data_IF_974214074310
#
_entry.id   IF_974214074310
#
_cell.length_a   1.000
_cell.length_b   1.000
_cell.length_c   1.000
_cell.angle_alpha   90.00
_cell.angle_beta   90.00
_cell.angle_gamma   90.00
#
_symmetry.space_group_name_H-M   'P 1'
#
loop_
_entity.id
_entity.type
_entity.pdbx_description
1 polymer ?
#
# COMPACT_ATOMS: atom_id res chain seq x y z
N UNK A 1 -50.28 -20.70 15.50
CA UNK A 1 -50.83 -20.91 14.37
C UNK A 1 -52.29 -20.05 14.98
N UNK A 2 -52.40 -20.32 16.47
CA UNK A 2 -53.24 -18.65 16.78
C UNK A 2 -52.79 -17.38 17.22
N UNK A 3 -51.80 -17.57 17.46
CA UNK A 3 -50.62 -16.26 17.89
C UNK A 3 -50.29 -15.46 16.32
N UNK A 4 -49.88 -15.88 15.18
CA UNK A 4 -49.11 -15.71 13.87
C UNK A 4 -47.67 -15.56 14.07
N UNK A 5 -47.01 -14.84 13.56
CA UNK A 5 -45.72 -14.92 13.62
C UNK A 5 -45.15 -13.69 15.28
N UNK A 6 -44.39 -14.58 15.98
CA UNK A 6 -43.95 -14.16 17.18
C UNK A 6 -42.12 -13.67 17.32
N UNK A 7 -41.85 -12.66 17.75
CA UNK A 7 -40.26 -12.26 17.80
C UNK A 7 -39.74 -13.45 19.18
N UNK A 8 -38.87 -13.88 18.90
CA UNK A 8 -38.26 -14.69 19.73
C UNK A 8 -37.87 -13.39 21.31
N UNK A 9 -38.09 -13.90 22.79
CA UNK A 9 -38.19 -13.16 23.56
C UNK A 9 -36.23 -13.05 23.96
N UNK A 10 -35.99 -11.68 24.26
CA UNK A 10 -34.84 -11.66 24.76
C UNK A 10 -33.91 -12.57 25.51
N UNK A 11 -34.44 -13.15 26.56
CA UNK A 11 -34.09 -14.23 27.55
C UNK A 11 -33.64 -15.73 26.80
N UNK A 12 -34.37 -15.33 25.59
CA UNK A 12 -34.27 -16.98 24.63
C UNK A 12 -32.93 -16.71 23.11
N UNK A 13 -32.41 -15.17 23.49
CA UNK A 13 -31.50 -15.37 22.52
C UNK A 13 -30.02 -15.82 23.21
N UNK A 14 -29.23 -16.23 22.44
CA UNK A 14 -29.61 -16.50 21.13
C UNK A 14 -29.84 -17.49 20.92
N UNK A 15 -30.47 -17.72 19.49
CA UNK A 15 -31.16 -18.84 18.69
C UNK A 15 -29.77 -19.77 18.56
N UNK A 16 -28.93 -20.23 18.95
CA UNK A 16 -27.93 -21.13 18.48
C UNK A 16 -28.06 -22.49 17.60
N UNK A 17 -27.61 -22.34 16.65
CA UNK A 17 -27.50 -23.21 15.35
C UNK A 17 -27.09 -24.75 15.92
N UNK A 18 -27.57 -25.77 15.89
CA UNK A 18 -27.56 -26.97 16.28
C UNK A 18 -26.13 -27.39 14.84
N UNK A 19 -25.51 -27.78 16.21
CA UNK A 19 -23.55 -28.32 15.23
C UNK A 19 -23.72 -29.41 14.44
N UNK A 20 -24.52 -30.36 15.16
CA UNK A 20 -24.71 -31.78 14.72
C UNK A 20 -26.01 -31.83 13.20
N UNK A 21 -26.19 -31.68 11.94
CA UNK A 21 -26.78 -31.24 11.32
C UNK A 21 -26.37 -31.86 10.06
N UNK A 22 -27.09 -32.99 9.19
CA UNK A 22 -26.57 -33.15 7.71
C UNK A 22 -26.92 -32.70 6.75
N UNK A 23 -26.30 -31.76 5.97
CA UNK A 23 -25.63 -31.26 4.56
C UNK A 23 -26.02 -32.26 3.64
N UNK A 24 -27.07 -32.07 3.26
CA UNK A 24 -27.26 -32.76 1.90
C UNK A 24 -27.68 -32.45 0.48
N UNK A 25 -27.45 -30.84 0.56
CA UNK A 25 -27.75 -30.54 -0.12
C UNK A 25 -28.93 -30.04 -1.48
N UNK A 26 -29.85 -31.04 -0.49
CA UNK A 26 -31.55 -31.11 -1.29
C UNK A 26 -32.29 -31.21 -0.15
N UNK A 27 -33.67 -30.72 -0.94
CA UNK A 27 -34.96 -30.51 0.09
C UNK A 27 -35.15 -29.37 1.31
N UNK A 28 -34.76 -28.17 0.94
CA UNK A 28 -34.71 -26.71 1.85
C UNK A 28 -33.21 -27.11 2.92
N UNK A 29 -34.29 -26.11 4.06
CA UNK A 29 -32.95 -25.65 5.39
C UNK A 29 -33.22 -27.02 5.65
N UNK A 30 -31.95 -27.51 6.28
CA UNK A 30 -32.06 -28.76 7.17
C UNK A 30 -32.18 -28.62 8.59
N UNK A 31 -32.13 -27.50 9.22
CA UNK A 31 -33.08 -27.38 10.14
C UNK A 31 -34.75 -27.51 10.49
N UNK A 32 -35.65 -27.77 8.76
CA UNK A 32 -36.88 -27.87 9.29
C UNK A 32 -36.76 -29.55 9.87
N UNK A 33 -35.70 -30.32 9.36
CA UNK A 33 -35.66 -31.86 9.75
C UNK A 33 -35.34 -32.46 10.99
N UNK A 34 -35.09 -31.24 12.09
CA UNK A 34 -34.53 -31.35 13.09
C UNK A 34 -35.76 -30.79 14.20
N UNK A 35 -36.79 -31.81 14.41
CA UNK A 35 -38.43 -31.44 15.07
C UNK A 35 -37.29 -31.09 16.63
N UNK A 36 -36.40 -31.42 16.92
CA UNK A 36 -36.23 -30.60 18.63
C UNK A 36 -35.62 -29.43 18.84
N UNK A 37 -35.18 -29.54 17.58
CA UNK A 37 -34.45 -27.58 17.71
C UNK A 37 -36.00 -27.11 17.06
N UNK A 38 -36.63 -27.57 15.81
CA UNK A 38 -37.90 -26.84 15.63
C UNK A 38 -39.25 -26.61 16.78
N UNK A 39 -39.41 -27.48 17.16
CA UNK A 39 -40.24 -27.56 18.26
C UNK A 39 -40.00 -26.59 19.09
N UNK A 40 -40.80 -25.45 19.68
CA UNK A 40 -40.74 -24.63 20.92
C UNK A 40 -42.24 -24.23 21.33
N UNK A 41 -42.05 -23.96 22.59
CA UNK A 41 -43.28 -22.78 23.22
C UNK A 41 -43.31 -21.97 22.26
N UNK A 42 -44.66 -20.96 22.50
CA UNK A 42 -44.84 -20.20 21.47
C UNK A 42 -45.00 -18.78 22.73
N UNK A 43 -44.07 -17.90 22.63
CA UNK A 43 -43.93 -17.25 24.02
C UNK A 43 -44.90 -16.14 24.56
N UNK A 44 -46.12 -15.89 23.73
CA UNK A 44 -47.03 -15.30 23.84
C UNK A 44 -47.96 -15.87 24.64
N UNK A 45 -48.42 -17.45 24.09
CA UNK A 45 -49.45 -18.48 24.68
C UNK A 45 -49.20 -19.63 25.23
N UNK A 46 -47.99 -20.08 25.25
CA UNK A 46 -46.81 -21.23 25.63
C UNK A 46 -47.23 -22.51 24.72
N UNK A 47 -48.28 -22.10 24.04
CA UNK A 47 -48.67 -23.15 23.18
C UNK A 47 -47.61 -24.23 22.26
N UNK A 48 -47.87 -24.96 21.45
CA UNK A 48 -46.97 -25.33 20.44
C UNK A 48 -46.83 -24.26 19.12
N UNK A 49 -45.41 -24.58 19.04
CA UNK A 49 -45.12 -23.51 17.95
C UNK A 49 -43.97 -23.96 17.21
N UNK A 50 -43.56 -23.22 16.38
CA UNK A 50 -42.04 -23.65 15.91
C UNK A 50 -41.45 -22.73 15.50
N UNK A 51 -39.94 -22.43 15.40
CA UNK A 51 -39.22 -21.76 15.33
C UNK A 51 -38.93 -21.62 13.48
N UNK A 52 -38.49 -20.17 13.00
CA UNK A 52 -38.24 -20.18 11.84
C UNK A 52 -36.81 -21.06 10.82
N UNK A 53 -36.90 -21.27 10.11
CA UNK A 53 -36.02 -22.37 9.91
C UNK A 53 -34.81 -21.75 8.82
N UNK A 54 -35.47 -20.57 8.35
CA UNK A 54 -34.41 -19.87 7.76
C UNK A 54 -33.41 -18.85 8.33
N UNK A 55 -32.23 -19.04 7.56
CA UNK A 55 -31.01 -18.28 8.56
C UNK A 55 -31.17 -16.93 7.38
N UNK A 56 -30.37 -15.61 8.39
CA UNK A 56 -30.24 -14.51 7.92
C UNK A 56 -29.04 -14.46 6.73
N UNK A 57 -28.98 -13.75 5.45
CA UNK A 57 -28.28 -13.82 4.20
C UNK A 57 -26.63 -13.62 5.29
N UNK A 58 -24.95 -13.77 4.72
CA UNK A 58 -24.20 -13.31 5.63
C UNK A 58 -24.35 -12.05 5.18
N UNK A 59 -24.85 -11.12 4.38
CA UNK A 59 -24.41 -9.64 4.46
C UNK A 59 -25.06 -9.08 5.85
N UNK A 60 -26.28 -9.72 6.12
CA UNK A 60 -26.63 -8.93 7.42
C UNK A 60 -25.22 -9.33 8.71
N UNK A 61 -24.47 -9.77 8.63
CA UNK A 61 -23.21 -9.87 9.48
C UNK A 61 -22.41 -8.79 9.12
N UNK A 62 -22.04 -8.68 7.71
CA UNK A 62 -20.91 -7.83 7.20
C UNK A 62 -21.61 -6.60 7.41
N UNK A 63 -22.70 -5.99 7.35
CA UNK A 63 -23.70 -4.92 7.26
C UNK A 63 -23.11 -3.90 8.61
N UNK A 64 -22.57 -4.56 9.26
CA UNK A 64 -22.25 -3.93 10.97
C UNK A 64 -21.20 -4.20 11.80
N UNK A 65 -20.41 -5.44 11.35
CA UNK A 65 -18.89 -5.44 11.94
C UNK A 65 -17.76 -4.76 12.19
N UNK A 66 -17.89 -3.68 11.29
CA UNK A 66 -17.16 -2.17 11.88
C UNK A 66 -17.35 -1.97 12.67
N UNK A 67 -18.94 -1.62 13.46
CA UNK A 67 -19.37 -1.30 14.82
C UNK A 67 -18.49 -2.35 15.78
N UNK A 68 -19.14 -3.42 15.53
CA UNK A 68 -18.85 -4.07 16.65
C UNK A 68 -17.55 -4.30 17.30
N UNK A 69 -16.13 -4.24 16.12
CA UNK A 69 -14.74 -4.16 16.32
C UNK A 69 -14.51 -2.71 17.23
N UNK A 70 -15.31 -1.76 17.77
CA UNK A 70 -15.35 -0.71 18.46
C UNK A 70 -15.34 -1.76 20.29
N UNK A 71 -16.33 -2.34 20.10
CA UNK A 71 -16.68 -3.18 21.49
C UNK A 71 -16.85 -4.73 21.38
N UNK A 72 -15.92 -5.58 20.84
CA UNK A 72 -16.20 -6.94 20.49
C UNK A 72 -16.61 -7.57 21.51
N UNK A 73 -16.26 -7.24 22.45
CA UNK A 73 -16.89 -8.29 24.14
C UNK A 73 -17.54 -7.78 24.89
N UNK A 74 -18.26 -6.99 24.64
CA UNK A 74 -19.51 -6.67 25.08
C UNK A 74 -21.09 -7.38 25.13
N UNK A 75 -21.07 -8.37 26.21
CA UNK A 75 -22.11 -9.39 26.37
C UNK A 75 -23.48 -8.86 26.29
N UNK A 76 -23.94 -7.40 26.73
CA UNK A 76 -24.91 -6.79 26.93
C UNK A 76 -26.05 -6.02 25.81
N UNK A 77 -24.72 -5.59 24.50
CA UNK A 77 -25.19 -5.22 23.75
C UNK A 77 -24.20 -5.25 22.80
N UNK A 78 -24.93 -4.97 21.54
CA UNK A 78 -23.63 -5.07 20.33
C UNK A 78 -22.81 -4.19 20.14
N UNK A 79 -22.92 -3.04 20.59
CA UNK A 79 -21.87 -2.20 21.23
C UNK A 79 -22.11 -1.16 21.99
N UNK A 80 -21.64 -0.59 22.54
CA UNK A 80 -21.83 0.77 23.12
C UNK A 80 -21.62 1.94 22.71
N UNK A 81 -22.23 3.16 22.83
CA UNK A 81 -22.29 4.20 21.78
C UNK A 81 -21.10 5.32 22.11
N UNK A 82 -20.35 5.01 23.67
CA UNK A 82 -18.96 6.03 23.59
C UNK A 82 -17.72 5.27 23.00
N UNK A 83 -17.89 3.75 22.80
CA UNK A 83 -17.11 2.95 21.99
C UNK A 83 -16.92 3.14 20.56
N UNK A 84 -18.18 3.34 19.61
CA UNK A 84 -18.49 3.60 18.24
C UNK A 84 -18.05 5.06 18.59
N UNK A 85 -18.23 5.79 19.13
CA UNK A 85 -18.31 7.48 18.90
C UNK A 85 -16.58 7.52 19.57
N UNK A 86 -15.84 7.21 19.99
CA UNK A 86 -14.20 6.99 19.81
C UNK A 86 -13.59 6.69 18.18
N UNK A 87 -13.72 6.05 17.57
CA UNK A 87 -13.03 5.19 17.06
C UNK A 87 -14.10 5.01 15.22
N UNK A 88 -15.01 5.89 15.31
CA UNK A 88 -15.96 5.65 13.92
C UNK A 88 -16.75 7.13 13.82
N UNK A 89 -16.54 7.64 12.46
CA UNK A 89 -16.80 7.05 10.97
C UNK A 89 -14.86 6.56 11.10
N UNK A 90 -15.15 4.91 9.91
CA UNK A 90 -13.82 3.99 9.59
C UNK A 90 -12.95 5.51 8.52
N UNK A 91 -12.06 5.80 9.07
CA UNK A 91 -11.55 6.67 8.08
C UNK A 91 -10.87 7.01 6.70
N UNK A 92 -10.57 5.56 6.89
CA UNK A 92 -10.21 4.60 5.48
C UNK A 92 -10.20 2.69 5.36
N UNK A 93 -11.74 3.16 4.46
CA UNK A 93 -12.43 1.87 3.88
C UNK A 93 -11.14 1.19 2.82
N UNK A 94 -11.04 -0.17 2.49
CA UNK A 94 -9.80 -0.63 1.63
C UNK A 94 -11.25 -2.03 1.66
N UNK A 95 -10.88 -2.04 0.26
CA UNK A 95 -12.09 -3.22 -0.50
C UNK A 95 -11.91 -3.26 -1.42
N UNK A 96 -12.69 -4.23 -2.29
CA UNK A 96 -12.49 -4.93 -3.52
C UNK A 96 -13.95 -3.66 -4.43
N UNK A 97 -13.71 -3.63 -5.65
CA UNK A 97 -14.92 -3.05 -6.60
C UNK A 97 -16.28 -4.01 -6.32
N UNK A 98 -15.96 -5.50 -6.36
CA UNK A 98 -17.08 -6.19 -6.01
C UNK A 98 -18.06 -5.87 -5.20
N UNK A 99 -17.84 -4.98 -4.28
CA UNK A 99 -18.73 -5.04 -3.00
C UNK A 99 -19.68 -3.67 -3.31
N UNK A 100 -19.27 -2.34 -4.04
CA UNK A 100 -20.15 -1.17 -4.63
C UNK A 100 -21.31 -1.99 -4.72
N UNK A 101 -22.13 -2.56 -4.66
CA UNK A 101 -23.55 -2.73 -5.17
C UNK A 101 -24.18 -3.58 -4.06
N UNK A 102 -23.58 -4.12 -2.94
CA UNK A 102 -23.95 -4.84 -2.04
C UNK A 102 -23.59 -4.96 -0.69
N UNK A 103 -22.47 -5.48 -0.45
CA UNK A 103 -22.22 -5.49 1.29
C UNK A 103 -21.82 -2.92 1.61
N UNK A 104 -21.52 -2.51 0.50
CA UNK A 104 -21.11 -1.07 1.05
C UNK A 104 -22.32 -0.65 0.60
N UNK A 105 -23.28 -0.90 0.14
CA UNK A 105 -24.67 -0.59 0.23
C UNK A 105 -25.31 -0.99 1.08
N UNK A 106 -25.61 -1.90 2.11
CA UNK A 106 -25.67 -2.91 2.90
C UNK A 106 -25.14 -2.23 4.00
N UNK A 107 -23.84 -1.58 4.47
CA UNK A 107 -23.79 -1.35 5.09
C UNK A 107 -24.02 0.42 5.64
N UNK A 108 -24.20 0.93 4.37
CA UNK A 108 -24.35 2.62 5.11
C UNK A 108 -26.33 2.59 5.14
N UNK A 109 -26.93 1.57 4.73
CA UNK A 109 -28.59 1.31 5.01
C UNK A 109 -28.58 0.53 6.78
N UNK A 110 -27.03 -0.24 6.94
CA UNK A 110 -27.25 -0.15 8.47
C UNK A 110 -26.58 1.05 9.35
N UNK A 111 -26.35 1.73 9.06
CA UNK A 111 -25.89 2.69 9.59
C UNK A 111 -26.67 3.49 9.72
N UNK A 112 -27.64 4.00 8.61
CA UNK A 112 -28.64 5.02 8.57
C UNK A 112 -29.72 4.84 9.47
N UNK A 113 -30.38 3.65 9.43
CA UNK A 113 -30.62 2.48 10.42
C UNK A 113 -30.65 2.62 12.05
N UNK A 114 -29.62 2.20 11.90
CA UNK A 114 -28.82 2.59 13.53
C UNK A 114 -28.80 3.75 14.17
N UNK A 115 -28.26 4.96 13.34
CA UNK A 115 -28.00 6.22 13.54
C UNK A 115 -29.81 6.73 13.83
N UNK A 116 -30.53 6.44 13.03
CA UNK A 116 -32.29 6.98 13.10
C UNK A 116 -32.69 6.40 14.37
N UNK A 117 -32.01 5.26 14.98
CA UNK A 117 -32.51 4.68 16.22
C UNK A 117 -31.43 5.84 17.37
N UNK A 118 -30.95 6.43 17.27
CA UNK A 118 -29.75 7.44 18.42
C UNK A 118 -28.57 6.17 18.84
N UNK A 119 -28.13 4.83 17.59
CA UNK A 119 -27.29 4.48 18.14
C UNK A 119 -25.90 4.98 17.62
N UNK A 120 -26.06 5.44 17.29
CA UNK A 120 -25.07 5.95 16.10
C UNK A 120 -24.49 7.53 16.26
N UNK A 121 -23.83 8.66 15.87
CA UNK A 121 -23.59 10.06 15.77
C UNK A 121 -23.39 10.19 14.39
N UNK A 122 -23.06 9.76 13.63
CA UNK A 122 -22.33 9.69 11.76
C UNK A 122 -23.33 9.33 11.29
N UNK A 123 -23.61 9.49 9.84
CA UNK A 123 -24.58 9.19 8.93
C UNK A 123 -23.98 8.21 7.54
N UNK A 124 -22.50 7.82 7.42
CA UNK A 124 -21.93 6.96 6.75
C UNK A 124 -21.15 6.39 7.38
N UNK A 125 -20.64 5.50 7.44
CA UNK A 125 -19.61 4.46 7.85
C UNK A 125 -18.39 5.11 7.63
N UNK A 126 -18.02 5.24 6.30
CA UNK A 126 -16.79 4.75 6.00
C UNK A 126 -16.54 6.48 5.26
N UNK A 127 -15.37 7.26 5.60
CA UNK A 127 -14.99 8.79 4.85
C UNK A 127 -14.44 8.49 3.47
N UNK A 128 -13.01 7.53 3.67
CA UNK A 128 -12.53 7.51 2.71
C UNK A 128 -12.84 5.92 1.95
N UNK A 129 -13.09 5.67 0.72
CA UNK A 129 -13.06 4.09 0.29
C UNK A 129 -12.12 4.24 -0.86
N UNK A 130 -10.59 3.24 -0.51
CA UNK A 130 -10.14 2.72 -1.51
C UNK A 130 -10.38 1.20 -2.21
N UNK A 131 -10.81 1.18 -3.47
CA UNK A 131 -11.13 0.03 -4.02
C UNK A 131 -9.97 -0.47 -4.67
N UNK A 132 -9.05 -1.59 -4.00
CA UNK A 132 -7.73 -2.21 -4.57
C UNK A 132 -8.33 -2.95 -6.05
N UNK A 133 -7.31 -2.53 -6.98
CA UNK A 133 -7.10 -3.50 -8.50
C UNK A 133 -6.65 -5.00 -7.61
N UNK A 134 -7.35 -5.80 -8.77
CA UNK A 134 -7.10 -7.09 -8.88
C UNK A 134 -5.93 -7.56 -9.13
N UNK A 135 -5.19 -9.16 -8.20
CA UNK A 135 -4.29 -9.80 -8.07
C UNK A 135 -4.58 -10.44 -9.52
N UNK A 136 -3.86 -10.38 -10.72
CA UNK A 136 -4.13 -11.09 -11.68
C UNK A 136 -2.47 -12.33 -11.95
N UNK A 137 -2.97 -13.40 -12.09
CA UNK A 137 -1.84 -14.61 -12.45
C UNK A 137 -2.03 -15.05 -13.36
N UNK A 138 -0.73 -15.17 -14.77
CA UNK A 138 -0.46 -15.67 -15.52
C UNK A 138 -1.49 -16.83 -15.82
N UNK A 139 -1.98 -16.76 -16.73
CA UNK A 139 -3.42 -18.10 -17.01
C UNK A 139 -3.42 -18.47 -18.17
N UNK A 140 -3.55 -20.00 -18.76
CA UNK A 140 -3.10 -20.48 -19.37
C UNK A 140 -4.59 -21.38 -19.81
N UNK A 141 -5.09 -21.37 -21.08
CA UNK A 141 -6.49 -21.83 -21.52
C UNK A 141 -6.10 -22.38 -22.98
N UNK A 142 -6.81 -23.31 -23.40
CA UNK A 142 -7.08 -23.88 -24.46
C UNK A 142 -8.14 -23.34 -24.89
N UNK A 143 -7.41 -22.77 -26.58
CA UNK A 143 -8.18 -21.77 -27.18
C UNK A 143 -9.71 -22.29 -28.12
N UNK A 144 -9.39 -23.54 -28.03
CA UNK A 144 -10.84 -24.47 -28.77
C UNK A 144 -11.39 -25.45 -27.61
N UNK A 145 -10.90 -25.69 -26.54
CA UNK A 145 -12.06 -26.33 -25.56
C UNK A 145 -12.21 -25.24 -24.69
N UNK A 146 -11.60 -23.85 -24.34
CA UNK A 146 -11.83 -23.33 -23.20
C UNK A 146 -11.19 -23.61 -22.13
N UNK A 147 -10.72 -24.71 -21.85
CA UNK A 147 -10.18 -25.28 -20.54
C UNK A 147 -9.12 -25.11 -20.22
N UNK A 148 -9.51 -24.32 -18.88
CA UNK A 148 -8.00 -23.71 -18.08
C UNK A 148 -7.14 -25.15 -18.23
N UNK A 149 -5.57 -24.22 -17.98
CA UNK A 149 -4.49 -25.62 -17.98
C UNK A 149 -3.96 -24.94 -16.78
N UNK A 150 -3.44 -25.64 -15.52
CA UNK A 150 -2.58 -25.16 -14.27
C UNK A 150 -1.26 -25.24 -14.62
N UNK A 151 -0.72 -24.29 -14.35
CA UNK A 151 0.87 -23.75 -14.47
C UNK A 151 1.64 -24.98 -13.97
N UNK A 152 1.55 -26.10 -13.71
CA UNK A 152 2.48 -26.69 -13.19
C UNK A 152 2.30 -28.12 -14.46
N UNK A 153 0.99 -28.00 -14.95
CA UNK A 153 1.03 -28.98 -16.36
C UNK A 153 1.70 -28.32 -17.42
N UNK A 154 2.01 -27.44 -17.81
CA UNK A 154 3.04 -26.77 -18.59
C UNK A 154 3.88 -27.17 -19.05
N UNK A 155 4.36 -27.96 -19.71
CA UNK A 155 5.67 -28.36 -19.63
C UNK A 155 6.96 -26.98 -19.85
N UNK A 156 6.79 -26.32 -20.89
CA UNK A 156 7.68 -25.38 -21.88
C UNK A 156 6.59 -24.09 -21.54
N UNK A 157 6.84 -23.06 -20.38
CA UNK A 157 6.36 -21.54 -20.70
C UNK A 157 6.51 -20.78 -21.67
N UNK A 158 7.36 -21.12 -22.66
CA UNK A 158 8.00 -20.55 -23.71
C UNK A 158 7.27 -20.58 -24.76
N UNK A 159 6.46 -21.81 -24.93
CA UNK A 159 5.92 -22.87 -25.60
C UNK A 159 5.07 -23.72 -25.16
N UNK A 160 3.86 -22.65 -24.68
CA UNK A 160 2.61 -23.27 -23.91
C UNK A 160 1.98 -24.25 -24.88
N UNK A 161 2.06 -25.37 -24.29
CA UNK A 161 1.18 -26.80 -24.94
C UNK A 161 -0.02 -27.33 -23.98
N UNK A 162 -0.96 -27.64 -24.59
CA UNK A 162 -2.20 -28.40 -23.98
C UNK A 162 -1.43 -29.81 -23.80
N UNK A 163 -1.18 -30.45 -22.08
CA UNK A 163 -0.87 -31.26 -22.21
C UNK A 163 -1.70 -33.03 -22.59
N UNK A 164 -3.37 -32.73 -23.02
CA UNK A 164 -3.56 -33.75 -23.33
C UNK A 164 -3.87 -33.38 -25.20
N UNK A 165 -4.26 -32.13 -26.01
CA UNK A 165 -4.37 -31.94 -26.74
C UNK A 165 -2.69 -31.81 -27.73
N UNK A 166 -1.89 -31.31 -26.78
CA UNK A 166 -1.18 -30.64 -28.21
C UNK A 166 -0.79 -29.18 -28.53
N UNK A 167 -1.86 -29.37 -28.80
CA UNK A 167 -2.72 -27.29 -29.09
C UNK A 167 -1.08 -26.19 -28.35
N UNK A 168 -1.21 -25.49 -28.96
CA UNK A 168 -0.55 -23.74 -28.36
C UNK A 168 -1.69 -23.49 -27.22
N UNK A 169 -1.22 -23.38 -25.79
CA UNK A 169 -2.42 -22.57 -25.28
C UNK A 169 -2.15 -21.38 -25.44
N UNK A 170 -3.42 -20.62 -25.18
CA UNK A 170 -3.68 -18.59 -24.76
C UNK A 170 -3.28 -18.94 -23.98
N UNK A 171 -2.08 -17.67 -23.45
CA UNK A 171 -1.55 -17.30 -22.10
C UNK A 171 -1.84 -15.79 -22.32
N UNK A 172 -2.22 -15.30 -21.01
CA UNK A 172 -2.56 -13.69 -20.67
C UNK A 172 -3.05 -13.57 -18.96
N UNK A 173 -2.79 -12.70 -18.44
CA UNK A 173 -3.11 -12.34 -17.06
C UNK A 173 -4.57 -12.02 -17.28
N UNK A 174 -5.26 -12.63 -16.03
CA UNK A 174 -6.66 -12.93 -15.31
C UNK A 174 -6.61 -13.10 -13.85
N UNK A 175 -7.86 -12.25 -13.36
CA UNK A 175 -7.87 -12.87 -11.92
C UNK A 175 -8.00 -13.90 -11.62
N UNK A 176 -6.96 -13.58 -10.05
CA UNK A 176 -6.54 -15.05 -9.80
C UNK A 176 -7.98 -16.50 -9.21
N UNK A 177 -8.22 -17.06 -9.86
CA UNK A 177 -9.39 -17.63 -9.00
C UNK A 177 -8.91 -19.70 -9.20
N UNK A 178 -9.64 -19.84 -7.93
CA UNK A 178 -9.44 -21.40 -8.03
C UNK A 178 -9.59 -22.39 -9.32
N UNK A 179 -10.72 -21.95 -10.12
CA UNK A 179 -10.94 -22.58 -11.36
C UNK A 179 -10.49 -22.15 -12.80
N UNK A 180 -9.51 -21.61 -12.08
CA UNK A 180 -8.98 -21.11 -13.36
C UNK A 180 -7.17 -21.24 -13.23
N UNK A 181 -6.92 -22.09 -12.19
CA UNK A 181 -5.58 -22.59 -11.71
C UNK A 181 -4.38 -21.69 -11.65
N UNK A 182 -4.83 -20.29 -11.90
CA UNK A 182 -3.59 -18.98 -12.01
C UNK A 182 -2.89 -18.57 -10.50
N UNK A 183 -3.76 -19.10 -9.33
CA UNK A 183 -3.60 -18.58 -7.84
C UNK A 183 -2.34 -19.23 -7.59
N UNK A 184 -1.69 -18.03 -7.34
CA UNK A 184 -0.43 -17.85 -5.95
C UNK A 184 -0.75 -18.11 -5.07
N UNK A 185 0.10 -18.94 -4.38
CA UNK A 185 0.32 -19.30 -2.38
C UNK A 185 1.19 -18.19 -2.13
N UNK A 186 0.49 -17.28 -1.68
CA UNK A 186 1.58 -16.38 -0.66
C UNK A 186 2.61 -16.88 0.20
N UNK A 187 2.38 -18.47 0.58
CA UNK A 187 3.59 -19.33 1.27
C UNK A 187 4.20 -19.38 0.68
N UNK A 188 4.29 -19.88 -0.18
CA UNK A 188 5.43 -20.10 -0.94
C UNK A 188 6.32 -19.02 -1.29
N UNK A 189 5.76 -17.81 -1.02
CA UNK A 189 6.38 -16.87 -1.61
C UNK A 189 7.53 -16.14 -0.15
N UNK A 190 6.77 -16.56 0.74
CA UNK A 190 6.91 -16.05 2.26
C UNK A 190 8.20 -16.59 2.59
N UNK A 191 8.34 -18.20 2.54
CA UNK A 191 8.95 -19.14 2.82
C UNK A 191 10.59 -19.26 2.00
N UNK A 192 10.04 -18.53 0.97
CA UNK A 192 11.62 -18.67 -0.05
C UNK A 192 12.25 -17.15 0.21
N UNK A 193 11.43 -15.91 0.72
CA UNK A 193 11.70 -14.74 0.01
C UNK A 193 11.32 -13.94 1.52
N UNK A 194 11.04 -14.16 2.15
CA UNK A 194 10.14 -13.75 3.32
C UNK A 194 8.91 -12.69 3.31
N UNK A 195 8.21 -12.10 4.30
CA UNK A 195 7.13 -11.86 4.73
C UNK A 195 6.85 -10.15 3.79
N UNK A 196 8.40 -9.82 4.44
CA UNK A 196 8.52 -8.19 3.84
C UNK A 196 8.75 -8.07 2.12
N UNK A 197 9.46 -9.15 1.77
CA UNK A 197 9.73 -9.22 0.20
C UNK A 197 8.37 -9.08 -0.72
N UNK A 198 7.19 -10.27 0.09
CA UNK A 198 6.16 -10.07 -0.37
C UNK A 198 4.95 -8.84 -0.55
N UNK A 199 5.05 -8.40 0.93
CA UNK A 199 4.13 -6.71 1.09
C UNK A 199 4.92 -5.78 0.28
N UNK A 200 5.99 -5.76 -0.05
CA UNK A 200 7.06 -4.64 -0.81
C UNK A 200 7.06 -4.92 -2.33
N UNK A 201 6.96 -6.51 -2.76
CA UNK A 201 6.42 -6.90 -3.66
C UNK A 201 5.00 -5.88 -4.50
N UNK A 202 3.99 -6.49 -3.50
CA UNK A 202 2.66 -6.24 -3.41
C UNK A 202 2.37 -4.80 -3.81
N UNK A 203 3.06 -3.60 -2.53
CA UNK A 203 3.09 -2.46 -2.43
C UNK A 203 3.89 -1.59 -3.50
N UNK A 204 4.43 -2.02 -4.60
CA UNK A 204 5.07 -1.38 -5.37
C UNK A 204 4.72 -1.93 -6.82
N UNK A 205 4.59 -2.53 -7.45
CA UNK A 205 4.17 -3.50 -8.81
C UNK A 205 3.46 -2.82 -8.94
N UNK A 206 2.01 -1.57 -8.55
CA UNK A 206 1.50 -1.10 -9.00
C UNK A 206 0.89 -0.37 -8.18
N UNK A 207 -0.05 0.93 -8.47
CA UNK A 207 -0.94 1.46 -7.59
C UNK A 207 -1.39 0.77 -7.02
N UNK A 208 -2.50 0.76 -6.01
CA UNK A 208 -3.26 0.15 -5.13
C UNK A 208 -4.49 0.29 -6.09
N UNK A 209 -5.26 1.13 -6.73
CA UNK A 209 -6.57 0.90 -7.37
C UNK A 209 -6.20 0.05 -8.74
N UNK A 210 -4.85 -0.27 -9.42
CA UNK A 210 -4.76 -0.61 -10.56
C UNK A 210 -4.73 -2.15 -10.35
N UNK A 211 -5.60 -2.75 -11.43
CA UNK A 211 -4.93 -4.53 -11.70
C UNK A 211 -3.12 -4.62 -11.08
N UNK A 212 -2.59 -5.57 -10.47
CA UNK A 212 -1.11 -6.07 -10.18
C UNK A 212 -1.24 -7.35 -11.60
N UNK A 213 -0.41 -7.22 -11.98
CA UNK A 213 0.33 -8.57 -12.55
C UNK A 213 1.26 -9.55 -12.02
N UNK A 214 0.92 -10.15 -11.72
CA UNK A 214 1.71 -11.44 -10.73
C UNK A 214 3.14 -11.79 -11.79
N UNK A 215 4.33 -11.34 -11.04
CA UNK A 215 5.66 -11.94 -11.74
C UNK A 215 6.71 -12.22 -10.48
N UNK A 216 6.96 -13.41 -10.92
CA UNK A 216 8.21 -13.93 -10.11
C UNK A 216 9.71 -13.58 -10.07
N UNK A 217 9.77 -12.48 -10.97
CA UNK A 217 10.91 -11.87 -11.45
C UNK A 217 11.09 -10.77 -10.45
N UNK A 218 9.80 -9.91 -10.85
CA UNK A 218 9.99 -9.02 -9.52
C UNK A 218 9.67 -8.81 -8.25
N UNK A 219 9.17 -10.13 -7.75
CA UNK A 219 9.59 -10.54 -6.63
C UNK A 219 10.91 -10.58 -5.92
N UNK A 220 11.95 -11.53 -6.60
CA UNK A 220 12.64 -11.42 -7.02
C UNK A 220 13.64 -9.75 -6.91
N UNK A 221 13.47 -8.87 -7.73
CA UNK A 221 13.72 -7.54 -7.18
C UNK A 221 13.79 -7.07 -6.26
N UNK A 222 12.66 -7.20 -5.24
CA UNK A 222 12.03 -6.50 -4.10
C UNK A 222 12.61 -7.21 -3.23
N UNK A 223 13.30 -8.76 -3.08
CA UNK A 223 14.51 -9.52 -1.97
C UNK A 223 15.69 -9.20 -2.20
N UNK A 224 16.28 -8.59 -3.74
CA UNK A 224 17.28 -7.90 -3.68
C UNK A 224 17.61 -6.29 -3.41
N UNK A 225 16.61 -5.63 -3.11
CA UNK A 225 16.28 -4.60 -2.40
C UNK A 225 16.62 -4.72 -1.15
N UNK A 226 15.57 -5.55 -0.50
CA UNK A 226 15.90 -5.93 0.82
C UNK A 226 17.19 -5.75 1.23
N UNK A 227 17.91 -6.66 0.96
CA UNK A 227 19.28 -7.11 1.17
C UNK A 227 20.35 -6.50 0.72
N UNK A 228 20.07 -5.31 -0.50
CA UNK A 228 21.10 -4.22 -0.30
C UNK A 228 20.86 -3.13 0.93
N UNK A 229 19.64 -3.16 1.61
CA UNK A 229 19.13 -1.87 2.61
C UNK A 229 20.28 -2.95 3.91
N UNK A 230 19.61 -4.46 4.10
CA UNK A 230 20.49 -4.85 5.26
C UNK A 230 22.20 -4.67 5.00
N UNK A 231 23.15 -4.51 3.81
CA UNK A 231 24.63 -4.17 3.73
C UNK A 231 24.70 -3.25 3.82
N UNK A 232 23.78 -2.14 3.34
CA UNK A 232 24.16 -0.60 3.84
C UNK A 232 23.97 -0.48 5.43
N UNK A 233 23.27 -0.65 5.94
CA UNK A 233 22.94 -0.64 7.48
C UNK A 233 24.48 -1.31 8.15
N UNK A 234 24.93 -3.16 7.91
CA UNK A 234 25.58 -3.65 8.17
C UNK A 234 27.30 -2.80 7.95
N UNK A 235 27.51 -2.01 6.84
CA UNK A 235 28.70 -1.03 7.08
C UNK A 235 28.54 -0.15 7.25
N UNK A 236 27.69 0.87 7.75
CA UNK A 236 27.48 2.30 9.04
C UNK A 236 27.84 1.30 10.05
N UNK A 237 27.07 0.08 10.60
CA UNK A 237 27.30 -0.39 11.95
C UNK A 237 29.09 -0.44 11.61
N UNK A 238 29.82 -1.27 10.63
CA UNK A 238 30.98 -1.62 11.34
C UNK A 238 32.13 -0.60 11.10
N UNK A 239 31.52 0.60 10.82
CA UNK A 239 32.20 2.13 10.48
C UNK A 239 31.81 2.68 11.92
N UNK A 240 31.46 1.76 12.82
CA UNK A 240 31.09 2.46 14.85
C UNK A 240 29.80 3.75 14.01
N UNK A 241 29.21 3.58 13.43
CA UNK A 241 28.06 4.31 13.60
C UNK A 241 27.01 3.90 14.37
N UNK A 242 26.65 4.63 15.25
CA UNK A 242 25.19 3.89 15.85
C UNK A 242 24.32 4.67 16.70
N UNK A 243 23.25 4.53 16.71
CA UNK A 243 22.12 5.13 17.71
C UNK A 243 22.19 4.80 19.28
N UNK A 244 23.30 4.40 19.84
CA UNK A 244 23.06 3.73 21.27
C UNK A 244 23.27 4.88 21.54
N UNK A 245 22.65 5.14 22.80
CA UNK A 245 22.53 6.39 23.90
C UNK A 245 22.20 7.91 23.08
N UNK A 246 21.62 7.35 22.35
CA UNK A 246 20.81 8.79 21.48
C UNK A 246 19.54 8.51 21.63
N UNK A 247 18.72 9.29 21.63
CA UNK A 247 17.26 9.46 21.94
C UNK A 247 16.89 9.63 20.41
N UNK A 248 16.32 8.84 19.06
CA UNK A 248 16.14 8.33 18.21
C UNK A 248 15.52 9.04 17.50
N UNK A 249 14.57 10.42 17.75
CA UNK A 249 14.30 11.10 17.48
C UNK A 249 15.04 12.76 17.08
N UNK A 250 16.38 12.73 17.83
CA UNK A 250 17.42 13.99 18.17
C UNK A 250 18.25 14.14 17.30
N UNK A 251 18.87 13.45 15.92
CA UNK A 251 19.84 13.51 15.41
C UNK A 251 19.43 14.35 14.13
N UNK A 252 19.46 15.79 14.60
CA UNK A 252 19.43 16.33 13.38
C UNK A 252 20.66 17.39 12.98
N UNK A 253 20.91 17.11 12.12
CA UNK A 253 22.28 17.27 11.08
C UNK A 253 22.22 18.59 10.98
N UNK A 254 20.95 19.53 11.77
CA UNK A 254 20.94 21.18 11.31
C UNK A 254 22.22 21.99 12.28
N UNK A 255 22.82 21.16 13.04
CA UNK A 255 23.47 21.98 13.83
C UNK A 255 24.96 22.13 13.18
N UNK A 256 25.25 21.05 12.14
CA UNK A 256 26.66 20.58 11.35
C UNK A 256 27.08 21.89 10.93
N UNK A 257 28.40 22.25 11.64
CA UNK A 257 28.93 24.00 11.21
C UNK A 257 29.24 23.56 9.76
N UNK A 258 29.21 22.98 8.81
CA UNK A 258 29.66 22.93 7.05
C UNK A 258 29.06 21.64 6.37
N UNK A 259 28.46 21.35 6.19
CA UNK A 259 27.98 19.91 5.58
C UNK A 259 28.91 20.45 3.45
N UNK A 260 30.05 19.19 3.52
CA UNK A 260 30.18 19.03 2.20
C UNK A 260 29.27 18.55 1.59
N UNK A 261 29.40 18.75 -0.03
CA UNK A 261 28.37 18.89 -1.16
C UNK A 261 27.78 17.43 -1.15
N UNK A 262 28.80 16.03 -1.27
CA UNK A 262 28.04 14.74 -0.73
C UNK A 262 27.23 14.58 0.40
N UNK A 263 27.56 15.61 1.38
CA UNK A 263 26.39 15.14 2.75
C UNK A 263 24.99 16.60 2.40
N UNK A 264 25.02 17.27 2.14
CA UNK A 264 23.79 17.92 1.14
C UNK A 264 22.85 17.22 0.46
N UNK A 265 24.01 16.81 -0.61
CA UNK A 265 23.28 16.00 -1.20
C UNK A 265 22.18 14.71 -0.61
N UNK A 266 23.53 13.58 0.17
CA UNK A 266 22.55 12.44 0.96
C UNK A 266 21.42 13.28 1.86
N UNK A 267 21.79 14.46 2.26
CA UNK A 267 20.47 15.53 3.67
C UNK A 267 19.11 15.89 2.49
N UNK A 268 19.50 16.07 1.65
CA UNK A 268 18.49 16.53 0.40
C UNK A 268 17.63 15.04 0.04
N UNK A 269 18.36 14.26 0.07
CA UNK A 269 17.71 12.99 -0.72
C UNK A 269 17.12 12.43 0.84
N UNK A 270 17.51 12.50 1.71
CA UNK A 270 16.54 12.34 2.98
C UNK A 270 15.52 12.94 2.84
N UNK A 271 15.58 14.31 3.20
CA UNK A 271 14.14 15.55 2.99
C UNK A 271 13.17 14.92 2.06
N UNK A 272 14.12 14.89 1.17
CA UNK A 272 12.96 14.80 -0.16
C UNK A 272 11.90 13.18 0.02
N UNK A 273 12.75 12.57 0.41
CA UNK A 273 12.03 11.09 0.77
C UNK A 273 10.81 11.21 1.69
N UNK A 274 11.17 11.88 2.92
CA UNK A 274 10.13 12.38 3.84
C UNK A 274 9.30 12.99 3.21
N UNK A 275 9.57 13.91 2.54
CA UNK A 275 7.95 14.71 2.01
C UNK A 275 7.47 13.92 1.21
N UNK A 276 8.10 13.22 0.10
CA UNK A 276 7.30 12.70 -0.82
C UNK A 276 6.62 11.66 -0.24
N UNK A 277 7.41 10.50 0.42
CA UNK A 277 6.68 9.17 1.07
C UNK A 277 5.35 9.74 2.03
N UNK A 278 5.70 11.20 3.13
CA UNK A 278 4.49 11.55 3.25
C UNK A 278 3.08 12.00 2.93
N UNK A 279 3.35 12.78 1.67
CA UNK A 279 2.50 12.89 0.81
C UNK A 279 1.71 11.56 0.30
N UNK A 280 2.52 10.79 -0.45
CA UNK A 280 1.60 9.43 -0.89
C UNK A 280 1.02 8.86 0.36
N UNK A 281 1.24 8.61 1.50
CA UNK A 281 0.71 8.32 2.84
C UNK A 281 -0.51 8.89 3.40
N UNK A 282 -0.59 10.03 3.41
CA UNK A 282 -1.50 10.88 3.59
C UNK A 282 -2.79 11.19 2.47
N UNK A 283 -2.47 11.14 1.18
CA UNK A 283 -3.16 11.34 0.09
C UNK A 283 -3.84 9.93 -0.52
N UNK A 284 -3.63 10.07 -1.70
CA UNK A 284 -4.59 9.18 -2.52
C UNK A 284 -3.82 7.35 -2.46
N UNK A 285 -2.93 7.44 -1.39
CA UNK A 285 -2.55 6.23 -1.01
C UNK A 285 -1.56 5.33 -1.92
N UNK A 286 -0.39 5.84 -2.42
CA UNK A 286 0.10 5.67 -3.73
C UNK A 286 1.53 5.14 -3.15
N UNK A 287 1.33 3.31 -2.61
CA UNK A 287 2.22 3.02 -1.98
C UNK A 287 3.38 2.40 -3.17
N UNK A 288 3.47 2.31 -4.37
CA UNK A 288 4.26 2.42 -5.51
C UNK A 288 5.26 3.14 -5.67
N UNK A 289 4.69 4.77 -5.70
CA UNK A 289 6.13 5.67 -5.47
C UNK A 289 6.43 5.83 -4.36
N UNK A 290 6.20 5.81 -2.87
CA UNK A 290 6.54 5.96 -1.84
C UNK A 290 7.88 5.00 -1.77
N UNK A 291 7.55 3.80 -2.46
CA UNK A 291 8.29 1.99 -2.20
C UNK A 291 9.75 2.91 -3.51
N UNK A 292 9.56 3.31 -4.60
CA UNK A 292 10.73 3.96 -5.41
C UNK A 292 11.11 5.27 -4.71
N UNK A 293 10.60 6.18 -4.16
CA UNK A 293 11.15 6.97 -3.35
C UNK A 293 12.30 6.21 -2.21
N UNK A 294 11.78 5.25 -1.47
CA UNK A 294 12.83 4.70 -0.70
C UNK A 294 13.86 4.08 -1.48
N UNK A 295 13.83 3.36 -2.98
CA UNK A 295 14.68 3.28 -3.34
C UNK A 295 15.47 4.26 -4.20
N UNK A 296 15.33 5.17 -4.55
CA UNK A 296 15.84 6.90 -4.83
C UNK A 296 17.19 7.10 -3.22
N UNK A 297 16.03 6.91 -2.38
CA UNK A 297 16.94 7.35 -1.25
C UNK A 297 18.43 6.55 -1.01
N UNK A 298 17.87 4.98 -1.33
CA UNK A 298 18.76 3.66 -1.11
C UNK A 298 20.05 3.99 -2.05
N UNK A 299 19.77 4.70 -2.89
CA UNK A 299 20.92 4.88 -4.03
C UNK A 299 21.90 5.99 -3.94
N UNK A 300 20.95 6.96 -2.95
CA UNK A 300 21.79 8.15 -2.85
C UNK A 300 22.73 8.02 -1.96
N UNK A 301 21.61 7.22 -0.70
CA UNK A 301 23.08 6.66 0.93
C UNK A 301 23.80 5.55 -0.03
N UNK A 302 24.00 4.79 -1.43
CA UNK A 302 25.00 4.10 -1.26
C UNK A 302 26.41 4.51 -1.88
N UNK A 303 25.36 5.88 -2.84
CA UNK A 303 26.77 6.83 -2.90
C UNK A 303 27.72 8.13 -2.34
N UNK A 304 26.83 8.15 -1.35
CA UNK A 304 27.33 9.50 -0.49
C UNK A 304 27.17 8.94 1.51
N UNK A 305 26.79 7.44 1.91
CA UNK A 305 26.47 7.76 3.09
C UNK A 305 28.43 7.11 3.88
N UNK A 306 29.25 6.46 2.99
CA UNK A 306 30.63 6.17 2.61
C UNK A 306 31.59 7.34 3.44
N UNK A 307 31.01 8.43 2.83
CA UNK A 307 32.35 9.75 2.48
C UNK A 307 31.01 10.87 3.74
N UNK A 308 29.80 10.41 4.11
CA UNK A 308 29.61 11.32 5.47
C UNK A 308 29.91 11.36 6.37
N UNK A 309 29.77 12.37 7.65
CA UNK A 309 30.32 12.58 8.54
C UNK A 309 29.05 11.66 9.88
N UNK A 310 29.30 11.36 10.98
CA UNK A 310 28.67 10.99 11.81
C UNK A 310 26.77 10.79 12.10
N UNK A 311 26.80 12.24 12.25
CA UNK A 311 25.56 13.15 12.40
C UNK A 311 24.40 12.93 11.37
N UNK A 312 25.02 13.02 9.70
CA UNK A 312 24.22 12.89 9.03
C UNK A 312 24.36 11.34 8.35
N UNK A 313 24.88 10.40 8.39
CA UNK A 313 25.26 8.87 8.83
C UNK A 313 23.52 9.36 9.44
N UNK A 314 23.51 9.21 10.51
CA UNK A 314 22.88 8.43 11.73
C UNK A 314 21.10 9.23 11.44
N UNK A 315 21.18 11.03 10.27
CA UNK A 315 20.00 11.50 10.06
C UNK A 315 19.90 10.31 8.78
N UNK A 316 19.87 9.81 8.00
CA UNK A 316 20.22 9.26 7.16
C UNK A 316 19.33 7.35 7.08
N UNK A 317 20.16 7.28 8.13
CA UNK A 317 20.07 5.69 8.56
C UNK A 317 18.50 5.82 9.20
N UNK A 318 18.35 6.82 10.36
CA UNK A 318 17.48 6.51 11.11
C UNK A 318 16.49 6.70 10.11
N UNK A 319 16.06 7.75 9.34
CA UNK A 319 14.82 8.57 8.17
C UNK A 319 14.63 7.32 7.47
N UNK A 320 15.75 6.73 6.88
CA UNK A 320 15.47 5.28 5.84
C UNK A 320 14.85 4.38 6.78
N UNK A 321 14.95 3.86 7.66
CA UNK A 321 14.23 2.71 8.49
C UNK A 321 12.84 3.38 9.49
N UNK A 322 12.42 4.51 9.49
CA UNK A 322 11.47 4.96 9.74
C UNK A 322 10.35 5.09 8.80
N UNK A 323 10.89 5.44 7.88
CA UNK A 323 10.15 4.94 6.08
C UNK A 323 9.87 4.20 5.84
N UNK A 324 10.67 3.14 6.20
CA UNK A 324 10.54 1.49 5.94
C UNK A 324 9.69 0.78 6.24
N UNK A 325 9.78 1.35 7.35
CA UNK A 325 8.87 0.53 8.50
C UNK A 325 7.45 -0.24 7.89
N UNK A 326 6.68 1.06 7.13
CA UNK A 326 5.45 0.25 7.13
C UNK A 326 5.39 -0.40 5.75
N UNK A 327 6.33 -0.60 5.04
CA UNK A 327 6.34 -1.23 4.12
C UNK A 327 7.08 -3.01 4.51
N UNK A 328 7.77 -2.87 5.09
CA UNK A 328 8.86 -4.05 5.46
C UNK A 328 9.23 -4.08 6.97
N UNK A 329 8.27 -4.55 7.57
CA UNK A 329 7.91 -3.74 9.41
C UNK A 329 9.28 -4.54 10.00
N UNK A 330 9.31 -5.64 9.26
CA UNK A 330 10.82 -7.10 10.25
C UNK A 330 11.93 -6.36 10.34
N UNK A 331 12.43 -6.31 8.74
CA UNK A 331 13.53 -5.89 8.32
C UNK A 331 14.07 -4.19 8.83
N UNK A 332 12.69 -3.40 9.33
CA UNK A 332 13.18 -2.07 9.96
C UNK A 332 13.48 -2.88 11.26
N UNK A 333 12.60 -3.02 11.94
CA UNK A 333 13.17 -3.42 13.30
C UNK A 333 14.17 -4.60 13.36
N UNK A 334 14.57 -5.12 12.77
CA UNK A 334 15.75 -6.00 13.15
C UNK A 334 16.58 -5.07 12.67
N UNK A 335 17.23 -3.71 11.57
CA UNK A 335 18.24 -2.92 11.33
C UNK A 335 18.12 -1.96 12.27
N UNK A 336 17.13 -1.25 13.06
CA UNK A 336 17.04 -0.89 13.78
C UNK A 336 17.70 -0.85 15.00
N UNK A 337 17.79 -2.27 15.74
CA UNK A 337 17.83 -2.90 16.70
C UNK A 337 19.38 -2.90 16.39
N UNK A 338 20.11 -3.21 15.19
CA UNK A 338 21.37 -3.71 15.37
C UNK A 338 21.83 -2.52 14.90
N UNK A 339 21.36 -1.34 14.42
CA UNK A 339 21.71 0.34 14.45
C UNK A 339 22.14 0.83 15.80
N UNK A 340 21.94 -0.21 16.96
CA UNK A 340 21.61 0.28 18.38
C UNK A 340 20.41 1.24 19.02
N UNK A 341 19.50 1.15 18.25
CA UNK A 341 18.31 2.08 18.03
C UNK A 341 17.14 1.38 19.71
N UNK A 342 17.06 2.35 20.33
CA UNK A 342 15.90 1.62 21.73
C UNK A 342 14.75 1.40 21.28
N UNK A 343 14.49 0.54 22.02
CA UNK A 343 12.57 0.03 21.60
C UNK A 343 12.31 0.04 20.29
N UNK A 344 11.10 -0.03 19.92
CA UNK A 344 10.67 -0.44 18.62
C UNK A 344 10.74 0.33 17.49
N UNK A 345 11.37 0.39 16.29
CA UNK A 345 10.85 1.58 15.21
C UNK A 345 9.39 1.82 14.89
N UNK A 346 8.87 0.64 15.35
CA UNK A 346 7.08 0.86 15.26
C UNK A 346 6.46 2.00 15.94
N UNK A 347 7.31 2.79 17.34
CA UNK A 347 6.77 3.25 18.11
C UNK A 347 7.54 4.83 18.49
N UNK A 348 8.26 4.71 17.73
CA UNK A 348 8.92 6.42 17.02
C UNK A 348 8.08 7.24 16.38
N UNK A 349 7.97 8.16 16.27
CA UNK A 349 7.48 9.22 15.27
C UNK A 349 7.98 9.15 14.23
N UNK A 350 7.02 9.54 12.92
CA UNK A 350 7.49 9.62 11.87
C UNK A 350 8.67 10.89 11.75
N UNK A 351 9.21 10.81 10.65
CA UNK A 351 10.19 11.61 10.66
C UNK A 351 9.25 12.87 10.10
N UNK A 352 9.71 14.24 10.67
CA UNK A 352 9.45 15.51 9.73
C UNK A 352 10.63 16.13 8.94
N UNK A 353 10.47 16.48 7.44
CA UNK A 353 11.33 17.33 6.41
C UNK A 353 11.28 18.29 6.83
N UNK A 354 12.27 18.68 6.96
CA UNK A 354 13.39 20.63 6.94
C UNK A 354 13.32 20.97 5.88
N UNK A 355 12.25 22.19 5.25
CA UNK A 355 12.83 22.66 4.16
C UNK A 355 13.66 23.20 3.57
N UNK A 356 14.55 23.44 4.55
CA UNK A 356 16.23 24.23 4.65
C UNK A 356 16.79 23.00 3.57
N UNK A 357 16.70 22.07 4.26
CA UNK A 357 17.60 20.79 2.90
C UNK A 357 16.87 20.81 2.15
N UNK A 358 15.90 20.94 1.50
CA UNK A 358 15.67 20.72 0.20
C UNK A 358 15.61 22.67 -0.96
N UNK A 359 16.02 22.96 -0.23
CA UNK A 359 16.58 24.23 -1.27
C UNK A 359 17.97 23.83 -1.92
N UNK A 360 17.92 24.08 -2.98
CA UNK A 360 18.72 24.20 -4.47
C UNK A 360 19.36 25.41 -4.06
N UNK A 361 20.93 25.37 -4.07
CA UNK A 361 21.28 26.61 -4.63
C UNK A 361 21.69 26.67 -5.90
N UNK A 362 21.55 25.32 -6.48
CA UNK A 362 21.52 25.49 -8.71
C UNK A 362 20.73 24.55 -8.70
N UNK A 363 20.04 24.17 -9.90
CA UNK A 363 19.41 23.86 -10.68
C UNK A 363 19.92 23.38 -11.85
N UNK A 364 19.31 22.58 -12.73
CA UNK A 364 19.67 22.38 -14.18
C UNK A 364 18.65 22.82 -14.87
N UNK A 365 19.38 23.65 -16.08
CA UNK A 365 18.30 24.14 -16.55
C UNK A 365 18.64 23.52 -17.74
N UNK A 366 17.24 23.37 -18.41
CA UNK A 366 17.66 21.87 -19.81
C UNK A 366 18.09 23.62 -21.15
N UNK A 367 18.82 23.44 -21.89
CA UNK A 367 19.40 24.04 -23.17
C UNK A 367 18.40 22.94 -24.16
N UNK A 368 17.42 24.00 -24.90
CA UNK A 368 17.13 23.63 -26.40
C UNK A 368 17.62 24.47 -27.07
N UNK A 369 18.07 23.89 -28.79
CA UNK A 369 18.07 24.35 -29.97
C UNK A 369 17.20 24.56 -30.68
N UNK A 370 16.45 24.97 -31.55
CA UNK A 370 15.11 24.94 -32.09
C UNK A 370 14.37 23.96 -31.61
N UNK A 371 13.72 23.81 -29.82
CA UNK A 371 13.10 22.80 -29.74
C UNK A 371 13.67 21.87 -29.29
N UNK A 372 14.94 21.17 -29.78
CA UNK A 372 15.40 20.25 -29.26
C UNK A 372 16.31 20.26 -28.15
N UNK A 373 15.95 19.32 -27.11
CA UNK A 373 17.13 19.42 -26.01
C UNK A 373 18.79 18.71 -26.88
N UNK A 374 19.45 19.65 -26.08
CA UNK A 374 20.64 19.68 -26.15
C UNK A 374 21.32 19.44 -25.70
N UNK A 375 21.46 19.65 -23.82
CA UNK A 375 22.17 19.24 -22.64
C UNK A 375 21.60 20.10 -21.74
N UNK A 376 21.92 20.35 -20.78
CA UNK A 376 21.69 20.73 -19.36
C UNK A 376 23.13 21.57 -18.65
N UNK A 377 22.90 23.22 -18.05
CA UNK A 377 23.72 23.60 -17.59
C UNK A 377 22.98 23.58 -15.99
N UNK A 378 24.05 23.64 -15.21
CA UNK A 378 23.77 24.01 -13.69
C UNK A 378 23.65 25.61 -13.63
N UNK A 379 22.92 26.17 -13.07
CA UNK A 379 22.69 27.46 -12.62
C UNK A 379 22.57 27.84 -11.51
N UNK A 380 22.51 29.34 -10.43
CA UNK A 380 21.54 29.43 -9.82
C UNK A 380 20.39 29.58 -9.64
N UNK A 381 19.61 28.74 -8.50
CA UNK A 381 18.39 28.39 -8.62
C UNK A 381 17.12 29.56 -8.33
N UNK A 382 17.89 30.98 -8.33
CA UNK A 382 17.37 32.16 -7.98
C UNK A 382 17.48 33.20 -9.07
N UNK A 383 18.23 32.36 -10.23
CA UNK A 383 18.88 33.49 -11.26
C UNK A 383 17.43 34.09 -12.39
N UNK A 384 17.55 34.96 -12.61
CA UNK A 384 16.46 36.05 -13.30
C UNK A 384 16.93 35.59 -14.43
N UNK A 385 15.84 35.92 -15.40
CA UNK A 385 15.84 35.88 -16.98
C UNK A 385 16.74 36.12 -17.58
N UNK A 386 17.53 37.51 -17.07
CA UNK A 386 18.93 38.25 -17.78
C UNK A 386 20.26 36.82 -17.46
N UNK A 387 20.27 36.71 -16.13
CA UNK A 387 21.20 35.62 -15.97
C UNK A 387 21.40 34.22 -16.32
N UNK A 388 19.92 33.67 -16.63
CA UNK A 388 19.82 32.60 -17.37
C UNK A 388 19.70 32.14 -19.22
N UNK A 389 19.68 33.65 -19.41
CA UNK A 389 19.88 33.79 -20.94
C UNK A 389 21.75 33.71 -21.26
N UNK A 390 22.21 34.74 -20.55
CA UNK A 390 23.80 34.73 -20.80
C UNK A 390 24.68 33.35 -20.13
N UNK A 391 24.18 33.09 -19.26
CA UNK A 391 24.74 31.62 -19.08
C UNK A 391 24.38 30.64 -20.40
N UNK A 392 23.08 30.37 -20.52
CA UNK A 392 22.84 29.38 -21.31
C UNK A 392 23.74 30.10 -22.85
N UNK A 393 24.12 31.12 -23.58
CA UNK A 393 24.63 31.99 -24.25
C UNK A 393 25.70 31.65 -24.50
N UNK A 394 26.45 32.08 -22.99
CA UNK A 394 28.23 31.37 -22.76
C UNK A 394 28.22 30.11 -23.03
N UNK A 395 27.06 29.29 -22.75
CA UNK A 395 27.61 27.66 -22.69
C UNK A 395 28.26 26.99 -23.80
N UNK A 396 29.24 25.91 -23.73
CA UNK A 396 29.57 24.93 -25.13
C UNK A 396 28.53 24.69 -26.11
N UNK A 397 27.55 23.81 -25.27
CA UNK A 397 26.03 23.68 -26.25
C UNK A 397 25.41 24.88 -26.97
N UNK A 398 25.29 26.06 -26.55
CA UNK A 398 25.30 26.91 -26.98
C UNK A 398 26.27 27.67 -28.38
N UNK A 399 27.55 27.64 -28.12
CA UNK A 399 28.73 27.35 -29.07
C UNK A 399 28.68 26.51 -30.17
N UNK A 400 28.45 24.96 -29.71
CA UNK A 400 28.37 24.14 -30.68
C UNK A 400 27.50 23.74 -31.61
N UNK A 401 26.20 24.59 -31.49
CA UNK A 401 24.87 24.49 -31.91
C UNK A 401 24.49 25.81 -32.82
N UNK A 402 24.91 26.97 -32.40
CA UNK A 402 24.87 27.88 -32.46
C UNK A 402 25.98 28.40 -34.03
N UNK A 403 26.57 27.74 -34.05
CA UNK A 403 27.86 27.83 -34.73
C UNK A 403 28.32 29.35 -34.85
N UNK A 404 28.72 30.38 -33.42
CA UNK A 404 29.08 31.29 -33.48
C UNK A 404 28.14 32.62 -34.31
N UNK A 405 27.20 32.25 -34.87
CA UNK A 405 25.62 33.16 -34.70
C UNK A 405 25.08 33.76 -33.50
N UNK A 406 24.59 34.73 -33.41
CA UNK A 406 23.57 35.25 -32.28
C UNK A 406 22.39 34.54 -32.65
N UNK A 407 21.42 33.89 -32.14
CA UNK A 407 20.38 33.48 -32.18
C UNK A 407 19.67 34.50 -32.14
N UNK A 408 18.69 34.14 -33.64
CA UNK A 408 17.20 35.15 -33.47
C UNK A 408 16.49 35.57 -32.42
N UNK A 409 15.98 34.63 -31.94
CA UNK A 409 14.95 34.85 -30.84
C UNK A 409 15.55 33.91 -29.04
N UNK A 410 15.56 34.16 -28.03
CA UNK A 410 15.77 33.42 -26.68
C UNK A 410 14.18 32.98 -25.96
N UNK A 411 14.09 32.25 -25.51
CA UNK A 411 12.98 31.94 -24.54
C UNK A 411 13.54 30.94 -23.92
N UNK A 412 13.25 31.99 -22.30
CA UNK A 412 13.57 31.61 -21.32
C UNK A 412 12.08 31.16 -20.17
N UNK A 413 12.36 29.88 -19.82
CA UNK A 413 11.31 29.51 -19.17
C UNK A 413 11.79 29.45 -17.95
N UNK A 414 12.06 30.31 -16.42
CA UNK A 414 12.62 30.22 -15.28
C UNK A 414 12.48 28.74 -14.77
N UNK A 415 13.39 28.06 -14.61
CA UNK A 415 13.50 27.07 -13.46
C UNK A 415 13.15 26.01 -14.54
N UNK A 416 13.36 25.55 -15.85
CA UNK A 416 12.74 24.76 -17.21
C UNK A 416 14.16 24.56 -17.87
N UNK A 417 14.25 25.91 -18.31
CA UNK A 417 14.98 25.81 -19.77
C UNK A 417 15.10 27.08 -20.12
N UNK A 418 16.25 26.77 -21.31
CA UNK A 418 15.62 28.10 -21.71
C UNK A 418 15.93 27.53 -23.67
N UNK A 419 15.62 27.87 -24.47
CA UNK A 419 15.44 27.65 -26.27
C UNK A 419 16.24 29.14 -26.43
N UNK A 420 17.31 28.28 -27.27
CA UNK A 420 17.70 28.88 -28.46
C UNK A 420 17.14 28.73 -29.99
N UNK A 421 17.00 29.49 -30.76
CA UNK A 421 16.17 29.90 -32.25
C UNK A 421 17.49 30.56 -33.35
N UNK A 422 17.88 29.45 -33.54
CA UNK A 422 19.37 30.01 -34.59
C UNK A 422 18.94 31.19 -35.30
#
# INVERSE_FOLDING_TARGET
EQCGVSPCPPSSCPSELPRDVAFTGRGGSPLAKLEAWLKVPCPCCGQPARRETDTMDTFMCSSWYFLRYSDPHNTQLPFSRAAVDSWLPVDQYVGGIEHAILHLLYARFFTKVLRDRGLLGFDEPFERLLTQGMVQGITYRNPHTGRYIAPADVADPTDPRDPVTGEVLETFFEKMSKSKHNGVDPAAVIDRYGADTARMFILFKAPPEKDLEWDDADVEGQYRFLQRLWRLVDRAVARGISLAGRDGNGTSAADAPTLSPSERELRRAVHTAIAAIGEDLEGELQFNTAVAELMKLSNAMAEHLEQSGEMVALEALTSLLLLLAPFAPHLAEELWSRLGGAGSVHRQRWPAADPTALVRDTVPLVIQVKGKVRGNLEVPADADRGTLERLALASDIAARWLEGKPPSRVIVVPGKLVNLVP
#
